data_IF_445510912144
#
_entry.id   IF_445510912144
#
_cell.length_a   1.000
_cell.length_b   1.000
_cell.length_c   1.000
_cell.angle_alpha   90.00
_cell.angle_beta   90.00
_cell.angle_gamma   90.00
#
_symmetry.space_group_name_H-M   'P 1'
#
loop_
_entity.id
_entity.type
_entity.pdbx_description
1 polymer ?
#
# COMPACT_ATOMS: atom_id res chain seq x y z
N UNK A 1 11.65 14.05 -5.78
CA UNK A 1 11.62 13.79 -3.95
C UNK A 1 9.67 13.76 -3.92
N UNK A 2 10.00 15.40 -3.53
CA UNK A 2 8.39 15.79 -3.02
C UNK A 2 6.94 15.32 -3.68
N UNK A 3 7.50 14.72 -4.77
CA UNK A 3 6.07 14.02 -5.12
C UNK A 3 5.49 12.70 -4.68
N UNK A 4 7.12 12.00 -4.34
CA UNK A 4 7.10 10.34 -4.13
C UNK A 4 6.72 10.80 -2.38
N UNK A 5 7.56 11.36 -1.31
CA UNK A 5 7.34 11.98 -0.47
C UNK A 5 5.09 12.29 0.04
N UNK A 6 4.97 12.63 -0.57
CA UNK A 6 3.36 12.94 -0.32
C UNK A 6 2.82 11.35 -1.21
N UNK A 7 3.49 11.01 -2.32
CA UNK A 7 2.41 9.62 -2.24
C UNK A 7 2.46 8.59 -0.94
N UNK A 8 3.88 8.69 -0.51
CA UNK A 8 4.39 8.10 0.59
C UNK A 8 3.16 7.91 2.18
N UNK A 9 3.37 9.39 1.90
CA UNK A 9 2.13 9.54 2.97
C UNK A 9 1.23 9.60 3.42
N UNK A 10 0.45 10.05 2.24
CA UNK A 10 -0.71 9.22 1.71
C UNK A 10 -1.25 8.14 1.82
N UNK A 11 -0.30 7.27 1.28
CA UNK A 11 -0.42 5.58 1.36
C UNK A 11 -0.54 5.44 2.92
N UNK A 12 0.35 5.79 3.94
CA UNK A 12 0.26 5.45 4.84
C UNK A 12 -1.11 5.96 5.70
N UNK A 13 -1.28 6.84 5.33
CA UNK A 13 -2.78 7.49 5.78
C UNK A 13 -4.02 7.12 5.53
N UNK A 14 -3.70 6.09 4.60
CA UNK A 14 -4.99 5.39 3.94
C UNK A 14 -5.51 4.42 4.56
N UNK A 15 -4.17 3.96 6.26
CA UNK A 15 -4.33 3.00 7.07
C UNK A 15 -4.95 3.38 8.38
N UNK A 16 -4.78 4.76 8.34
CA UNK A 16 -5.21 5.46 9.78
C UNK A 16 -6.57 5.95 9.68
N UNK A 17 -7.29 6.21 8.28
CA UNK A 17 -8.61 6.89 7.79
C UNK A 17 -9.82 6.62 9.16
N UNK A 18 -9.82 5.06 9.10
CA UNK A 18 -11.02 4.43 10.01
C UNK A 18 -10.60 4.52 11.32
N UNK A 19 -9.43 5.49 11.71
CA UNK A 19 -8.81 4.64 12.93
C UNK A 19 -8.77 6.04 13.76
N UNK A 20 -8.08 6.72 13.23
CA UNK A 20 -7.70 8.81 13.90
C UNK A 20 -8.79 9.36 13.33
N UNK A 21 -8.87 10.52 13.74
CA UNK A 21 -9.59 11.90 13.55
C UNK A 21 -8.40 12.39 12.15
N UNK A 22 -9.61 13.35 11.87
CA UNK A 22 -9.12 13.62 10.57
C UNK A 22 -7.64 14.75 10.55
N UNK A 23 -7.83 15.34 11.78
CA UNK A 23 -6.70 16.76 12.05
C UNK A 23 -5.21 15.53 12.22
N UNK A 24 -5.70 14.92 13.12
CA UNK A 24 -4.38 13.96 13.36
C UNK A 24 -3.73 13.34 12.28
N UNK A 25 -4.47 12.20 11.40
CA UNK A 25 -4.15 12.00 9.68
C UNK A 25 -3.22 13.09 9.65
N UNK A 26 -3.86 14.40 9.09
CA UNK A 26 -3.25 15.56 8.30
C UNK A 26 -2.30 16.18 8.61
N UNK A 27 -1.82 16.30 10.48
CA UNK A 27 -0.80 16.73 10.77
C UNK A 27 0.25 15.27 10.89
N UNK A 28 0.00 14.41 10.91
CA UNK A 28 0.60 13.14 10.34
C UNK A 28 1.59 13.34 8.76
N UNK A 29 0.48 13.12 8.24
CA UNK A 29 1.15 13.34 6.78
C UNK A 29 2.07 14.81 6.81
N UNK A 30 1.66 15.85 7.34
CA UNK A 30 2.32 17.17 7.52
C UNK A 30 4.07 16.78 8.00
N UNK A 31 3.69 15.99 9.22
CA UNK A 31 5.06 15.86 9.82
C UNK A 31 5.88 14.04 9.05
N UNK A 32 5.32 13.67 8.69
CA UNK A 32 5.72 12.27 7.51
C UNK A 32 6.52 12.80 6.45
N UNK A 33 6.53 13.89 5.50
CA UNK A 33 6.69 14.46 4.80
C UNK A 33 7.91 15.30 4.86
N UNK A 34 7.72 15.89 5.72
CA UNK A 34 8.51 17.04 6.60
C UNK A 34 10.26 15.88 6.81
N UNK A 35 9.37 15.10 7.98
CA UNK A 35 11.13 14.35 8.56
C UNK A 35 11.66 13.68 7.29
N UNK A 36 11.18 12.98 6.30
CA UNK A 36 11.96 12.52 5.24
C UNK A 36 12.51 13.07 4.23
N UNK A 37 12.17 14.35 4.22
CA UNK A 37 12.48 15.33 3.30
C UNK A 37 14.00 16.07 4.04
N UNK A 38 14.05 16.18 5.09
CA UNK A 38 15.44 16.89 6.21
C UNK A 38 16.16 14.91 5.92
N UNK A 39 15.70 13.81 5.78
CA UNK A 39 16.30 12.62 5.89
C UNK A 39 17.12 12.30 4.98
N UNK A 40 16.10 12.30 4.00
CA UNK A 40 16.92 12.12 2.42
C UNK A 40 17.39 12.85 1.83
N UNK A 41 17.69 14.00 1.62
CA UNK A 41 18.41 15.13 1.04
C UNK A 41 19.67 14.83 0.85
N UNK A 42 20.51 14.43 1.77
CA UNK A 42 21.42 13.71 1.29
C UNK A 42 21.99 12.33 0.81
N UNK A 43 20.71 11.36 0.19
CA UNK A 43 20.81 10.34 0.19
C UNK A 43 19.50 9.73 -0.95
N UNK A 44 19.56 11.06 -1.99
CA UNK A 44 18.29 11.19 -3.18
C UNK A 44 19.04 11.14 -4.62
N UNK A 45 19.18 10.26 -5.12
CA UNK A 45 19.81 10.46 -6.44
C UNK A 45 19.25 10.17 -8.17
N UNK A 46 18.58 10.82 -8.34
CA UNK A 46 17.67 10.98 -9.75
C UNK A 46 18.44 10.18 -10.40
N UNK A 47 19.26 10.01 -11.03
CA UNK A 47 20.37 9.63 -11.70
C UNK A 47 20.42 8.05 -11.76
N UNK A 48 20.58 7.79 -10.10
CA UNK A 48 20.54 6.12 -9.77
C UNK A 48 19.51 5.83 -8.71
N UNK A 49 18.12 5.96 -8.71
CA UNK A 49 17.22 5.50 -7.70
C UNK A 49 17.50 5.06 -6.89
N UNK A 50 18.01 3.27 -7.05
CA UNK A 50 18.38 2.55 -6.27
C UNK A 50 19.21 2.58 -4.78
N UNK A 51 20.27 3.94 -5.51
CA UNK A 51 21.46 3.80 -4.59
C UNK A 51 20.55 4.56 -3.31
N UNK A 52 21.11 3.81 -1.86
CA UNK A 52 20.47 4.14 -1.30
C UNK A 52 18.82 3.81 -0.54
N UNK A 53 18.60 2.91 -1.61
CA UNK A 53 17.22 2.68 -1.34
C UNK A 53 16.61 2.11 0.32
N UNK A 54 17.63 1.28 0.56
CA UNK A 54 17.98 0.39 1.54
C UNK A 54 18.22 1.57 2.99
N UNK A 55 18.56 2.77 3.05
CA UNK A 55 18.40 4.11 3.63
C UNK A 55 17.69 4.56 3.84
N UNK A 56 16.56 4.68 2.84
CA UNK A 56 15.32 5.32 3.04
C UNK A 56 13.92 4.49 3.22
N UNK A 57 14.53 2.85 3.13
CA UNK A 57 13.48 1.78 3.12
C UNK A 57 12.98 2.11 4.60
N UNK A 58 11.34 1.86 4.98
CA UNK A 58 11.32 1.99 6.38
C UNK A 58 10.15 0.57 6.37
N UNK A 59 10.59 -0.05 7.44
CA UNK A 59 9.88 -1.49 7.90
C UNK A 59 9.21 -1.42 9.29
N UNK A 60 8.08 -1.77 8.81
CA UNK A 60 6.60 -1.89 10.65
C UNK A 60 6.12 -3.03 10.47
N UNK A 61 5.59 -3.10 11.58
CA UNK A 61 4.38 -3.99 11.64
C UNK A 61 4.81 -5.19 13.09
N UNK A 62 4.15 -6.19 12.84
CA UNK A 62 4.08 -7.23 13.82
C UNK A 62 5.23 -8.55 13.52
N UNK A 63 5.78 -9.20 14.34
CA UNK A 63 6.08 -10.51 13.58
C UNK A 63 5.26 -11.24 13.73
N UNK A 64 5.32 -12.25 13.32
CA UNK A 64 4.17 -13.16 12.76
C UNK A 64 4.03 -14.32 14.16
N UNK A 65 5.32 -14.41 14.56
CA UNK A 65 5.69 -15.87 15.78
C UNK A 65 6.09 -14.94 16.61
N UNK A 66 6.24 -13.66 17.18
CA UNK A 66 6.32 -12.90 18.59
C UNK A 66 5.25 -12.24 18.60
N UNK A 67 3.81 -12.29 18.77
CA UNK A 67 2.46 -11.52 18.59
C UNK A 67 2.47 -10.39 19.82
N UNK A 68 3.56 -10.28 21.12
CA UNK A 68 3.71 -9.19 21.31
C UNK A 68 4.78 -8.37 21.08
N UNK A 69 5.58 -8.19 20.38
CA UNK A 69 6.93 -7.51 19.79
C UNK A 69 6.33 -7.18 18.45
N UNK A 70 5.89 -5.98 18.64
CA UNK A 70 5.62 -4.84 17.22
C UNK A 70 6.93 -4.40 16.99
N UNK A 71 7.09 -4.13 15.87
CA UNK A 71 8.50 -3.05 15.43
C UNK A 71 8.04 -1.64 14.59
N UNK A 72 8.37 -0.64 15.01
CA UNK A 72 8.07 0.58 13.80
C UNK A 72 9.69 1.10 13.76
N UNK A 73 9.63 1.90 12.72
CA UNK A 73 10.93 2.70 11.61
C UNK A 73 11.23 3.56 13.33
N UNK A 74 12.21 3.63 13.14
CA UNK A 74 12.98 4.92 14.10
C UNK A 74 11.99 5.96 13.51
N UNK A 75 12.09 6.63 12.05
CA UNK A 75 11.44 7.55 11.77
C UNK A 75 10.07 7.45 11.90
N UNK A 76 9.65 6.58 11.75
CA UNK A 76 7.88 6.65 11.75
C UNK A 76 7.86 6.79 13.61
N UNK A 77 8.59 6.16 14.28
CA UNK A 77 8.95 6.46 15.78
C UNK A 77 9.03 8.02 16.59
N UNK A 78 9.40 8.74 15.64
CA UNK A 78 9.90 10.15 15.76
C UNK A 78 8.59 10.75 15.34
N UNK A 79 7.82 10.79 14.18
CA UNK A 79 6.96 11.51 13.49
C UNK A 79 5.55 11.03 14.61
N UNK A 80 5.39 9.91 14.78
CA UNK A 80 4.07 9.73 16.25
C UNK A 80 4.42 10.36 17.56
N UNK A 81 5.40 10.51 17.83
CA UNK A 81 5.92 11.25 19.28
C UNK A 81 4.86 12.46 18.79
N UNK A 82 5.91 13.38 17.94
CA UNK A 82 5.65 14.66 17.10
C UNK A 82 4.02 14.98 17.44
N UNK A 83 3.42 13.60 16.88
CA UNK A 83 2.11 14.05 16.10
C UNK A 83 0.90 13.59 17.98
N UNK A 84 1.59 12.95 18.93
CA UNK A 84 1.19 12.23 19.58
C UNK A 84 -0.15 11.34 19.64
N UNK A 85 0.36 10.45 18.11
CA UNK A 85 -0.54 9.14 18.18
C UNK A 85 0.42 7.72 18.71
N UNK A 86 -0.29 7.45 19.26
CA UNK A 86 -0.30 6.26 20.57
C UNK A 86 -0.78 4.76 19.28
N UNK A 87 0.09 4.04 19.66
CA UNK A 87 0.26 2.58 19.11
C UNK A 87 -0.08 2.44 17.67
N UNK A 88 0.16 3.42 16.75
CA UNK A 88 -0.19 3.59 15.34
C UNK A 88 0.47 1.71 14.66
N UNK A 89 1.37 1.41 15.04
CA UNK A 89 1.90 -0.04 15.06
C UNK A 89 0.84 -1.17 14.24
N UNK A 90 -0.25 -0.80 15.54
CA UNK A 90 -1.73 -1.77 15.40
C UNK A 90 -2.81 -1.43 14.17
N UNK A 91 -2.15 -0.30 13.24
CA UNK A 91 -3.07 -0.13 12.58
C UNK A 91 -2.49 -0.27 11.16
N UNK A 92 -0.98 -0.64 10.73
CA UNK A 92 -0.29 -1.39 9.96
C UNK A 92 -0.27 -2.74 9.33
N UNK A 93 -0.43 -3.31 8.16
CA UNK A 93 0.12 -4.44 8.10
C UNK A 93 0.91 -5.30 8.35
N UNK A 94 1.12 -6.83 9.18
CA UNK A 94 2.13 -7.46 9.72
C UNK A 94 3.27 -7.54 8.43
N UNK A 95 4.55 -7.32 9.26
CA UNK A 95 5.75 -7.57 7.87
C UNK A 95 5.52 -6.50 7.09
N UNK A 96 5.19 -4.94 6.79
CA UNK A 96 5.26 -3.80 5.94
C UNK A 96 6.53 -3.51 5.78
N UNK A 97 6.57 -3.18 4.38
CA UNK A 97 8.07 -2.19 4.21
C UNK A 97 7.46 -1.49 2.98
N UNK A 98 8.07 -0.24 3.00
CA UNK A 98 7.80 1.26 2.45
C UNK A 98 9.35 1.49 2.03
N UNK A 99 9.46 1.49 0.47
CA UNK A 99 10.43 2.05 -0.29
C UNK A 99 10.00 3.70 -1.11
N UNK A 100 11.02 4.26 -0.97
CA UNK A 100 10.33 5.76 -1.27
C UNK A 100 11.82 5.79 -2.32
N UNK A 101 11.35 6.51 -3.37
CA UNK A 101 12.84 6.22 -4.10
C UNK A 101 12.47 7.18 -5.49
N UNK A 102 13.50 8.01 -6.23
CA UNK A 102 13.23 8.68 -7.08
C UNK A 102 12.66 8.35 -8.51
N UNK A 103 11.37 8.72 -8.30
CA UNK A 103 10.44 8.17 -9.63
C UNK A 103 9.34 7.04 -8.88
N UNK A 104 9.61 6.06 -7.73
CA UNK A 104 8.67 5.27 -7.31
C UNK A 104 8.68 5.32 -6.35
N UNK A 105 7.34 4.92 -5.38
CA UNK A 105 6.61 4.27 -4.13
C UNK A 105 6.57 3.12 -4.48
N UNK A 106 7.20 1.98 -3.51
CA UNK A 106 6.73 0.26 -3.75
C UNK A 106 6.69 0.27 -2.24
N UNK A 107 6.06 -1.07 -2.21
CA UNK A 107 5.93 -1.42 -0.77
C UNK A 107 5.81 -3.11 -0.87
N UNK A 108 5.72 -3.83 0.41
CA UNK A 108 5.36 -5.19 0.67
C UNK A 108 5.15 -5.30 1.66
N UNK A 109 3.70 -6.16 1.79
CA UNK A 109 2.84 -6.64 3.02
C UNK A 109 3.21 -8.43 2.98
N UNK A 110 3.75 -8.33 4.54
CA UNK A 110 4.40 -9.67 5.14
C UNK A 110 5.60 -10.38 4.36
N UNK A 111 6.41 -11.34 5.01
CA UNK A 111 7.65 -11.99 4.33
C UNK A 111 7.81 -12.13 3.00
N UNK A 112 6.84 -13.02 2.74
CA UNK A 112 6.25 -13.97 1.39
C UNK A 112 5.41 -12.94 0.40
N UNK A 113 5.46 -11.66 0.78
CA UNK A 113 4.75 -10.57 -0.10
C UNK A 113 5.56 -10.42 -1.43
N UNK A 114 4.73 -10.22 -2.57
CA UNK A 114 5.82 -9.46 -3.45
C UNK A 114 5.80 -8.02 -3.32
N UNK A 115 6.70 -7.54 -3.96
CA UNK A 115 6.66 -6.19 -4.02
C UNK A 115 5.52 -5.82 -5.05
N UNK A 116 4.69 -4.43 -4.95
CA UNK A 116 3.93 -3.51 -5.31
C UNK A 116 4.37 -1.94 -5.58
N UNK A 117 3.75 -1.85 -6.76
CA UNK A 117 4.22 0.37 -6.94
C UNK A 117 2.79 0.64 -6.47
N UNK A 118 2.65 1.44 -5.90
CA UNK A 118 1.86 2.45 -5.76
C UNK A 118 1.80 3.73 -6.21
N UNK A 119 3.01 3.87 -6.65
CA UNK A 119 3.59 5.04 -7.73
C UNK A 119 4.71 4.31 -8.50
N UNK A 120 4.87 4.92 -9.64
CA UNK A 120 5.67 4.72 -10.64
C UNK A 120 5.71 5.35 -12.36
N UNK A 121 6.58 6.21 -12.26
CA UNK A 121 6.97 7.54 -13.53
C UNK A 121 7.33 6.30 -14.56
N UNK A 122 7.86 5.11 -14.21
CA UNK A 122 8.33 4.44 -15.23
C UNK A 122 7.70 3.58 -15.95
N UNK A 123 6.52 3.08 -15.25
CA UNK A 123 5.16 2.34 -15.36
C UNK A 123 3.81 2.90 -15.72
N UNK A 124 3.98 3.96 -15.04
CA UNK A 124 2.98 5.18 -15.33
C UNK A 124 1.88 4.48 -14.45
N UNK A 125 2.23 4.03 -13.41
CA UNK A 125 1.39 3.66 -11.75
C UNK A 125 1.30 5.25 -11.04
N UNK A 126 -0.02 5.82 -10.87
CA UNK A 126 -0.69 6.64 -10.26
C UNK A 126 -1.35 6.28 -8.97
N UNK A 127 -1.39 6.84 -7.84
CA UNK A 127 -2.26 6.63 -6.75
C UNK A 127 -3.43 7.53 -7.32
N UNK A 128 -4.41 6.84 -6.34
CA UNK A 128 -5.95 8.19 -6.35
C UNK A 128 -5.71 8.86 -5.60
N UNK A 129 -6.45 10.51 -6.38
CA UNK A 129 -6.52 11.71 -5.71
C UNK A 129 -6.73 11.57 -4.20
N UNK A 130 -6.22 12.55 -3.56
CA UNK A 130 -6.69 12.54 -1.59
C UNK A 130 -7.97 12.81 -1.56
N UNK A 131 -8.92 13.90 -3.25
CA UNK A 131 -10.06 14.51 -2.78
C UNK A 131 -10.99 13.37 -2.85
N UNK A 132 -11.32 12.10 -2.83
CA UNK A 132 -12.35 11.19 -3.16
C UNK A 132 -12.43 10.81 -1.45
N UNK A 133 -12.08 11.59 -0.32
CA UNK A 133 -12.40 10.75 0.78
C UNK A 133 -13.52 11.91 1.67
N UNK A 134 -14.13 12.38 0.82
CA UNK A 134 -15.33 13.52 1.15
C UNK A 134 -16.44 12.61 1.74
N UNK A 135 -17.28 12.87 3.02
CA UNK A 135 -17.74 11.73 3.86
C UNK A 135 -19.52 11.17 3.53
N UNK A 136 -18.74 10.39 2.56
CA UNK A 136 -20.21 9.93 1.58
C UNK A 136 -20.36 8.66 2.56
N UNK A 137 -21.50 8.07 2.98
CA UNK A 137 -22.27 6.72 3.32
C UNK A 137 -21.53 5.44 2.66
N UNK A 138 -20.73 4.86 3.58
CA UNK A 138 -20.04 3.62 2.41
C UNK A 138 -20.89 2.53 1.35
N UNK A 139 -20.73 2.24 0.60
CA UNK A 139 -21.53 1.13 0.12
C UNK A 139 -21.45 0.14 0.61
N UNK A 140 -22.14 -0.63 1.76
CA UNK A 140 -22.18 -1.92 2.45
C UNK A 140 -21.61 -3.06 1.28
N UNK A 141 -20.59 -3.65 1.49
CA UNK A 141 -20.18 -4.48 0.65
C UNK A 141 -20.49 -6.04 0.78
N UNK A 142 -22.01 -6.14 0.19
CA UNK A 142 -23.03 -7.15 0.12
C UNK A 142 -22.19 -7.97 -1.09
N UNK A 143 -21.13 -8.65 -1.09
CA UNK A 143 -20.51 -9.59 -1.94
C UNK A 143 -22.05 -10.64 -2.51
N UNK A 144 -22.53 -9.83 -3.61
CA UNK A 144 -23.22 -10.80 -4.39
C UNK A 144 -22.02 -11.78 -4.69
N UNK A 145 -22.42 -13.31 -4.88
CA UNK A 145 -21.29 -14.32 -5.30
C UNK A 145 -21.22 -14.46 -7.05
N UNK A 146 -20.94 -14.05 -7.37
CA UNK A 146 -20.80 -14.18 -9.08
C UNK A 146 -20.86 -15.58 -9.36
N UNK A 147 -21.59 -16.26 -10.13
CA UNK A 147 -22.04 -17.78 -10.75
C UNK A 147 -20.76 -17.86 -11.35
N UNK A 148 -19.80 -19.03 -10.40
CA UNK A 148 -18.54 -19.69 -11.83
C UNK A 148 -19.48 -20.28 -13.31
N UNK A 149 -19.29 -19.56 -14.53
CA UNK A 149 -19.79 -20.46 -15.30
C UNK A 149 -18.58 -21.74 -15.56
N UNK A 150 -19.14 -22.96 -15.00
CA UNK A 150 -17.72 -23.56 -15.81
C UNK A 150 -17.63 -24.05 -17.52
N UNK A 151 -16.76 -23.89 -17.94
CA UNK A 151 -16.23 -24.35 -19.45
C UNK A 151 -17.01 -25.77 -19.74
N UNK A 152 -17.78 -25.30 -20.55
CA UNK A 152 -18.42 -26.58 -21.04
C UNK A 152 -17.27 -27.82 -21.76
N UNK A 153 -18.29 -28.79 -21.33
CA UNK A 153 -17.80 -30.52 -21.98
C UNK A 153 -18.01 -30.21 -23.58
N UNK A 154 -17.51 -30.78 -24.59
CA UNK A 154 -18.00 -30.34 -26.12
C UNK A 154 -19.18 -31.84 -25.97
N UNK A 155 -20.14 -31.23 -26.91
CA UNK A 155 -21.77 -31.82 -27.41
C UNK A 155 -21.10 -33.37 -28.49
N UNK A 156 -21.84 -34.19 -27.98
CA UNK A 156 -21.68 -35.45 -28.71
C UNK A 156 -22.34 -35.53 -29.81
N UNK A 157 -22.09 -35.34 -31.46
CA UNK A 157 -23.19 -35.09 -32.21
C UNK A 157 -23.33 -36.40 -31.94
N UNK A 158 -24.84 -36.73 -32.50
CA UNK A 158 -25.62 -37.31 -32.82
C UNK A 158 -25.81 -37.77 -34.31
N UNK A 159 -25.03 -38.82 -35.10
CA UNK A 159 -25.19 -39.64 -36.11
C UNK A 159 -26.61 -40.15 -36.60
N UNK A 160 -26.71 -39.18 -37.46
CA UNK A 160 -28.30 -39.96 -37.86
C UNK A 160 -27.99 -41.35 -38.87
N UNK A 161 -28.79 -42.20 -38.60
CA UNK A 161 -28.80 -43.53 -40.03
C UNK A 161 -29.27 -43.02 -40.70
N UNK A 162 -29.10 -43.29 -42.30
CA UNK A 162 -29.52 -43.28 -43.21
C UNK A 162 -30.65 -44.49 -43.61
N UNK A 163 -31.52 -44.76 -43.82
CA UNK A 163 -32.09 -45.97 -44.41
C UNK A 163 -31.86 -46.70 -46.39
N UNK A 164 -31.87 -48.11 -46.37
CA UNK A 164 -31.38 -48.72 -46.78
C UNK A 164 -32.46 -48.49 -47.97
N UNK A 165 -31.67 -48.25 -49.07
CA UNK A 165 -32.87 -49.01 -50.89
C UNK A 165 -31.53 -49.92 -51.24
#
# INVERSE_FOLDING_TARGET
MMVELNCAADFLCNFLKAKLPREDIDNFHQQFVHVLKQRYQSHWYNETPIRGSAYRSMTCGREHFQKHKSFLDPLLIQIVKTCNIRNIEQYFPENFTLWVDPGEVSYRIGELGSICDYYSKTTGVTPPPRELLDDGPRPSSTRTPVPIVAPGSPQLTEKAAEPVF
#
